data_IF_481125177701
#
_entry.id   IF_481125177701
#
_cell.length_a   1.000
_cell.length_b   1.000
_cell.length_c   1.000
_cell.angle_alpha   90.00
_cell.angle_beta   90.00
_cell.angle_gamma   90.00
#
_symmetry.space_group_name_H-M   'P 1'
#
loop_
_entity.id
_entity.type
_entity.pdbx_description
1 polymer ?
#
# COMPACT_ATOMS: atom_id res chain seq x y z
N UNK A 1 9.63 -29.61 -3.68
CA UNK A 1 10.10 -28.49 -2.85
C UNK A 1 10.43 -27.35 -3.17
N UNK A 2 9.26 -26.28 -3.62
CA UNK A 2 9.34 -25.01 -4.22
C UNK A 2 10.40 -24.42 -3.18
N UNK A 3 11.28 -23.69 -3.28
CA UNK A 3 12.34 -23.03 -1.86
C UNK A 3 11.47 -21.87 -1.64
N UNK A 4 11.80 -21.90 -0.05
CA UNK A 4 10.33 -20.56 0.36
C UNK A 4 11.63 -19.95 0.40
N UNK A 5 11.76 -18.56 -0.22
CA UNK A 5 12.70 -18.07 -0.55
C UNK A 5 12.55 -16.92 -1.27
N UNK A 6 13.24 -16.69 -1.76
CA UNK A 6 13.59 -15.67 -2.70
C UNK A 6 11.94 -14.81 -3.56
N UNK A 7 12.43 -12.97 -3.18
CA UNK A 7 11.54 -12.22 -3.85
C UNK A 7 10.92 -12.77 -5.49
N UNK A 8 9.77 -12.71 -5.58
CA UNK A 8 9.52 -12.75 -7.01
C UNK A 8 10.10 -12.09 -7.88
N UNK A 9 10.10 -12.70 -9.27
CA UNK A 9 10.64 -12.00 -10.50
C UNK A 9 10.20 -10.84 -10.80
N UNK A 10 10.37 -9.47 -10.64
CA UNK A 10 9.89 -8.34 -10.55
C UNK A 10 10.76 -7.22 -10.91
N UNK A 11 10.60 -6.08 -11.59
CA UNK A 11 11.30 -4.76 -11.92
C UNK A 11 11.45 -4.59 -10.31
N UNK A 12 11.04 -4.78 -9.38
CA UNK A 12 11.59 -3.96 -8.31
C UNK A 12 12.50 -4.60 -8.06
N UNK A 13 12.52 -6.24 -8.30
CA UNK A 13 13.71 -6.78 -7.42
C UNK A 13 15.23 -6.89 -8.59
N UNK A 14 14.63 -6.80 -9.60
CA UNK A 14 16.19 -7.10 -10.94
C UNK A 14 16.68 -5.40 -10.39
N UNK A 15 16.28 -4.25 -9.38
CA UNK A 15 16.43 -3.36 -9.80
C UNK A 15 16.68 -3.05 -8.18
N UNK A 16 16.58 -3.57 -7.56
CA UNK A 16 16.88 -3.47 -5.95
C UNK A 16 18.28 -2.45 -5.74
N UNK A 17 18.43 -1.57 -4.51
CA UNK A 17 19.69 -1.02 -4.25
C UNK A 17 19.62 -1.64 -2.51
N UNK A 18 20.51 -2.60 -2.70
CA UNK A 18 20.99 -2.97 -1.54
C UNK A 18 20.28 -4.45 -0.38
N UNK A 19 20.18 -5.18 -1.55
CA UNK A 19 19.53 -6.03 -0.92
C UNK A 19 20.01 -6.92 -0.18
N UNK A 20 19.52 -6.81 1.86
CA UNK A 20 20.42 -7.76 2.75
C UNK A 20 19.50 -9.17 2.84
N UNK A 21 20.34 -9.77 3.55
CA UNK A 21 19.68 -11.11 4.04
C UNK A 21 19.52 -10.75 5.48
N UNK A 22 18.58 -11.16 6.23
CA UNK A 22 18.91 -11.23 7.99
C UNK A 22 18.06 -12.79 8.24
N UNK A 23 19.28 -12.88 9.47
CA UNK A 23 18.96 -14.71 9.55
C UNK A 23 17.97 -15.11 10.26
N UNK A 24 17.24 -16.32 10.01
CA UNK A 24 16.36 -16.82 10.47
C UNK A 24 16.50 -17.04 12.19
N UNK A 25 15.40 -16.81 12.70
CA UNK A 25 15.01 -17.18 14.15
C UNK A 25 15.38 -18.74 14.30
N UNK A 26 16.05 -18.69 15.41
CA UNK A 26 16.50 -20.44 15.69
C UNK A 26 16.50 -20.68 16.78
N UNK A 27 16.23 -19.22 17.98
CA UNK A 27 16.79 -19.47 19.41
C UNK A 27 15.33 -19.18 19.74
N UNK A 28 14.98 -19.23 21.45
CA UNK A 28 14.39 -18.08 22.36
C UNK A 28 15.21 -16.82 22.96
N UNK A 29 14.25 -15.98 21.96
CA UNK A 29 15.06 -14.58 22.20
C UNK A 29 14.09 -13.74 22.86
N UNK A 30 14.45 -12.59 24.25
CA UNK A 30 13.60 -11.73 24.89
C UNK A 30 13.70 -10.22 23.96
N UNK A 31 12.35 -9.51 24.09
CA UNK A 31 12.41 -8.50 23.37
C UNK A 31 11.25 -7.73 24.33
N UNK A 32 11.05 -6.14 23.99
CA UNK A 32 10.13 -5.62 24.44
C UNK A 32 8.71 -5.72 23.55
N UNK A 33 9.40 -5.46 22.10
CA UNK A 33 8.36 -5.82 21.32
C UNK A 33 8.54 -6.60 20.31
N UNK A 34 7.69 -7.45 19.83
CA UNK A 34 7.51 -8.43 18.51
C UNK A 34 6.67 -7.72 17.36
N UNK A 35 7.17 -7.41 16.78
CA UNK A 35 6.15 -7.40 15.96
C UNK A 35 6.58 -8.23 14.74
N UNK A 36 5.10 -8.33 13.84
CA UNK A 36 4.81 -9.56 13.17
C UNK A 36 4.87 -9.05 11.74
N UNK A 37 5.74 -9.26 10.45
CA UNK A 37 5.47 -8.68 8.98
C UNK A 37 6.93 -7.74 9.07
N UNK A 38 7.76 -7.68 8.01
CA UNK A 38 8.67 -6.95 7.53
C UNK A 38 7.97 -6.06 6.28
N UNK A 39 6.52 -5.47 6.26
CA UNK A 39 6.30 -4.65 5.42
C UNK A 39 6.00 -2.86 6.09
N UNK A 40 6.09 -2.04 5.35
CA UNK A 40 5.91 -1.03 5.53
C UNK A 40 5.15 -0.54 7.14
N UNK A 41 4.42 -1.35 6.80
CA UNK A 41 3.93 -1.26 8.98
C UNK A 41 4.33 -1.62 10.07
N UNK A 42 5.76 -2.85 9.29
CA UNK A 42 5.83 -3.35 10.88
C UNK A 42 7.71 -2.77 10.55
N UNK A 43 7.96 -2.80 9.57
CA UNK A 43 9.37 -1.64 9.60
C UNK A 43 9.11 -0.18 10.29
N UNK A 44 8.57 0.44 10.22
CA UNK A 44 8.15 1.85 10.79
C UNK A 44 7.88 1.27 12.05
N UNK A 45 6.97 0.69 12.54
CA UNK A 45 7.37 0.17 14.15
C UNK A 45 8.32 -0.10 14.72
N UNK A 46 8.94 -1.32 13.90
CA UNK A 46 10.42 -1.09 14.33
C UNK A 46 11.73 -0.20 14.67
N UNK A 47 11.51 0.53 13.17
CA UNK A 47 12.20 1.83 13.53
C UNK A 47 12.10 3.11 14.62
N UNK A 48 10.78 3.06 14.94
CA UNK A 48 10.38 4.28 15.80
C UNK A 48 10.11 3.88 16.98
N UNK A 49 10.22 2.60 16.92
CA UNK A 49 10.25 2.15 18.42
C UNK A 49 11.75 2.00 19.27
N UNK A 50 12.29 1.37 18.12
CA UNK A 50 14.27 1.32 18.06
C UNK A 50 14.80 2.23 18.83
N UNK A 51 14.40 3.58 18.13
CA UNK A 51 14.84 5.00 17.64
C UNK A 51 14.30 5.17 19.45
N UNK A 52 13.12 4.92 20.16
CA UNK A 52 13.32 4.84 21.37
C UNK A 52 13.72 4.56 22.24
N UNK A 53 14.62 3.59 22.15
CA UNK A 53 14.91 2.67 22.69
C UNK A 53 14.24 1.72 23.35
N UNK A 54 13.66 1.16 22.63
CA UNK A 54 13.34 -0.07 22.95
C UNK A 54 13.71 -1.67 22.19
N UNK A 55 14.07 -2.64 22.74
CA UNK A 55 14.49 -4.00 22.12
C UNK A 55 13.41 -4.20 21.59
N UNK A 56 13.46 -4.63 19.99
CA UNK A 56 12.68 -4.86 18.70
C UNK A 56 12.95 -6.08 18.55
N UNK A 57 11.85 -7.19 18.30
CA UNK A 57 12.36 -8.29 17.50
C UNK A 57 11.21 -8.47 15.99
N UNK A 58 11.89 -7.88 15.31
CA UNK A 58 10.73 -8.45 13.98
C UNK A 58 11.30 -9.47 13.51
N UNK A 59 9.76 -10.31 12.70
CA UNK A 59 9.66 -11.45 12.13
C UNK A 59 9.28 -11.75 11.28
N UNK A 60 9.60 -11.11 9.82
CA UNK A 60 9.08 -11.79 8.15
C UNK A 60 8.96 -13.43 8.26
N UNK A 61 8.14 -13.97 7.23
CA UNK A 61 7.86 -15.35 6.62
C UNK A 61 8.77 -15.64 5.92
N UNK A 62 9.30 -14.13 4.92
CA UNK A 62 10.01 -14.61 3.91
C UNK A 62 11.10 -13.38 3.68
N UNK A 63 10.96 -12.31 2.94
CA UNK A 63 12.37 -11.51 2.85
C UNK A 63 11.30 -10.03 2.91
N UNK A 64 12.40 -9.25 3.54
CA UNK A 64 12.00 -7.60 4.01
C UNK A 64 10.70 -7.30 2.60
N UNK A 65 10.51 -6.77 2.70
CA UNK A 65 8.90 -5.95 1.88
C UNK A 65 8.83 -7.59 0.67
N UNK A 66 8.84 -8.34 0.75
CA UNK A 66 8.05 -9.54 0.08
C UNK A 66 6.60 -8.99 -0.46
N UNK A 67 5.79 -8.70 0.78
CA UNK A 67 4.80 -8.64 0.64
C UNK A 67 3.81 -7.70 -0.65
N UNK A 68 3.25 -6.91 0.16
CA UNK A 68 2.44 -5.60 -0.76
C UNK A 68 3.91 -4.47 -0.77
N UNK A 69 4.13 -4.45 -0.11
CA UNK A 69 5.12 -3.12 0.23
C UNK A 69 6.04 -3.14 -0.68
N UNK A 70 6.92 -4.09 -1.33
CA UNK A 70 7.55 -4.41 -2.17
C UNK A 70 6.93 -4.53 -3.60
N UNK A 71 5.33 -4.88 -4.26
CA UNK A 71 5.32 -5.41 -4.82
C UNK A 71 4.13 -3.74 -5.91
N UNK A 72 3.77 -2.83 -5.29
CA UNK A 72 2.86 -2.00 -5.11
C UNK A 72 3.58 -0.98 -6.62
N UNK A 73 2.25 -0.35 -6.62
CA UNK A 73 2.57 1.01 -7.97
C UNK A 73 3.65 2.06 -7.79
N UNK A 74 3.68 2.10 -6.06
CA UNK A 74 5.54 3.52 -5.74
C UNK A 74 4.41 4.21 -5.69
N UNK A 75 3.53 4.57 -5.61
CA UNK A 75 2.57 6.11 -5.58
C UNK A 75 1.95 6.50 -4.11
N UNK A 76 2.28 7.31 -3.39
CA UNK A 76 2.08 8.25 -2.50
C UNK A 76 1.12 9.31 -2.44
N UNK A 77 -0.19 8.70 -2.38
CA UNK A 77 -1.25 9.81 -2.80
C UNK A 77 -1.58 10.26 -1.41
N UNK A 78 -2.81 11.72 -2.23
CA UNK A 78 -3.22 12.20 -0.60
C UNK A 78 -4.71 11.53 0.09
N UNK A 79 -5.15 11.98 1.09
CA UNK A 79 -6.52 11.15 1.49
C UNK A 79 -6.38 9.78 1.65
N UNK A 80 -7.58 9.31 1.86
CA UNK A 80 -8.45 8.09 1.72
C UNK A 80 -8.80 7.01 0.40
N UNK A 81 -8.38 5.92 0.37
CA UNK A 81 -9.51 5.38 -0.96
C UNK A 81 -10.72 6.22 -0.83
N UNK A 82 -11.71 6.09 -0.02
CA UNK A 82 -12.59 7.27 0.25
C UNK A 82 -12.10 8.92 -0.26
N UNK A 83 -13.21 9.93 -1.05
CA UNK A 83 -12.76 10.89 -1.18
C UNK A 83 -13.24 11.62 -0.64
N UNK A 84 -12.94 13.05 0.04
CA UNK A 84 -13.38 13.75 1.23
C UNK A 84 -14.71 13.99 1.29
N UNK A 85 -15.28 14.12 0.33
CA UNK A 85 -17.09 14.49 0.28
C UNK A 85 -17.91 13.16 0.92
N UNK A 86 -17.31 12.02 0.09
CA UNK A 86 -17.74 10.82 1.34
C UNK A 86 -17.28 10.74 2.56
N UNK A 87 -16.07 10.95 2.76
CA UNK A 87 -16.02 10.88 4.19
C UNK A 87 -16.58 11.95 5.22
N UNK A 88 -16.58 12.97 4.83
CA UNK A 88 -17.89 13.67 5.15
C UNK A 88 -19.24 13.11 5.37
N UNK A 89 -19.89 12.88 4.33
CA UNK A 89 -21.17 12.19 4.39
C UNK A 89 -21.19 11.05 5.37
N UNK A 90 -19.97 10.00 5.64
CA UNK A 90 -19.89 8.77 6.24
C UNK A 90 -19.96 9.31 8.04
N UNK A 91 -19.18 10.56 8.22
CA UNK A 91 -18.46 10.25 9.36
C UNK A 91 -18.69 11.73 9.99
N UNK A 92 -18.88 12.74 9.18
CA UNK A 92 -19.17 14.07 9.76
C UNK A 92 -17.95 14.83 9.18
N UNK A 93 -17.81 16.31 8.97
CA UNK A 93 -17.02 17.05 9.14
C UNK A 93 -16.00 17.09 10.06
N UNK A 94 -16.45 16.92 11.15
CA UNK A 94 -14.90 16.99 12.27
C UNK A 94 -14.26 15.80 12.03
N UNK A 95 -14.81 14.36 12.13
CA UNK A 95 -14.11 13.52 12.24
C UNK A 95 -13.20 13.08 10.37
N UNK A 96 -13.98 13.64 9.40
CA UNK A 96 -13.18 13.91 8.24
C UNK A 96 -12.08 14.96 8.25
N UNK A 97 -12.25 15.35 8.86
CA UNK A 97 -10.77 16.94 8.88
C UNK A 97 -9.75 16.14 9.80
N UNK A 98 -10.14 15.29 10.71
CA UNK A 98 -8.70 15.15 11.33
C UNK A 98 -8.27 13.59 10.45
N UNK A 99 -9.33 12.62 9.76
CA UNK A 99 -8.38 11.78 8.93
C UNK A 99 -8.15 11.97 7.55
N UNK A 100 -8.13 13.76 7.19
CA UNK A 100 -7.44 14.34 6.45
C UNK A 100 -5.94 14.70 6.65
N UNK A 101 -6.15 15.13 8.12
CA UNK A 101 -5.11 15.64 8.65
C UNK A 101 -4.03 14.58 8.59
N UNK A 102 -4.24 13.44 9.16
CA UNK A 102 -4.03 11.85 9.63
C UNK A 102 -3.36 11.99 8.21
N UNK A 103 -3.69 11.88 6.72
CA UNK A 103 -3.22 11.55 5.56
C UNK A 103 -2.09 12.36 5.07
N UNK A 104 -2.48 13.48 5.34
CA UNK A 104 -1.46 14.46 5.28
C UNK A 104 -0.11 14.05 5.89
N UNK A 105 0.02 13.94 7.00
CA UNK A 105 0.68 13.74 7.88
C UNK A 105 1.43 12.19 7.32
N UNK A 106 0.70 11.04 7.08
CA UNK A 106 1.14 9.94 6.66
C UNK A 106 2.33 10.29 5.26
N UNK A 107 1.82 11.32 4.18
CA UNK A 107 2.98 11.77 3.39
C UNK A 107 4.00 12.45 3.59
N UNK A 108 3.94 13.12 4.76
CA UNK A 108 5.06 13.58 5.46
C UNK A 108 5.90 12.72 6.23
N UNK A 109 5.46 11.18 6.73
CA UNK A 109 5.87 10.47 7.12
C UNK A 109 6.60 9.80 6.53
N UNK A 110 6.33 9.66 5.48
CA UNK A 110 7.32 8.51 4.22
C UNK A 110 8.24 9.40 3.99
N UNK A 111 8.35 10.54 3.75
CA UNK A 111 8.99 11.73 3.13
C UNK A 111 10.83 12.23 4.12
N UNK A 112 10.23 12.63 5.57
CA UNK A 112 11.06 12.62 6.16
C UNK A 112 11.59 11.05 6.58
N UNK A 113 10.89 9.91 6.56
CA UNK A 113 12.24 9.02 6.50
C UNK A 113 12.94 8.93 5.43
N UNK A 114 12.58 9.15 4.16
CA UNK A 114 13.61 9.09 3.07
C UNK A 114 14.70 9.93 3.71
N UNK A 115 14.44 11.66 3.72
CA UNK A 115 15.16 12.12 3.88
C UNK A 115 16.67 11.50 5.18
N UNK A 116 15.67 11.69 6.36
CA UNK A 116 16.25 11.57 7.92
C UNK A 116 17.45 10.10 7.61
N UNK A 117 17.00 9.07 6.87
CA UNK A 117 17.69 7.57 6.72
C UNK A 117 18.37 7.73 5.30
N UNK A 118 18.15 8.77 4.26
CA UNK A 118 18.77 8.96 3.18
C UNK A 118 18.58 7.69 2.11
N UNK A 119 17.34 7.16 2.17
CA UNK A 119 16.73 6.25 1.82
C UNK A 119 16.67 6.22 0.07
N UNK A 120 17.32 5.88 -0.98
CA UNK A 120 17.46 5.60 -2.74
C UNK A 120 16.73 5.04 -2.86
N UNK A 121 15.27 5.36 -3.04
CA UNK A 121 14.50 4.94 -3.61
C UNK A 121 13.89 5.78 -4.23
N UNK A 122 14.39 6.85 -5.22
CA UNK A 122 13.82 7.11 -6.44
C UNK A 122 12.64 7.80 -6.19
N UNK A 123 12.79 8.37 -5.12
CA UNK A 123 11.85 10.23 -4.88
C UNK A 123 11.30 10.73 -6.04
N UNK A 124 9.75 10.69 -6.47
CA UNK A 124 9.66 11.63 -7.49
C UNK A 124 7.78 12.56 -7.24
N UNK A 125 8.21 13.69 -6.92
CA UNK A 125 6.63 14.57 -6.99
C UNK A 125 5.63 14.62 -8.02
N UNK A 126 4.62 14.44 -7.73
CA UNK A 126 3.02 14.74 -8.48
C UNK A 126 2.78 13.58 -8.63
N UNK A 127 1.43 13.72 -8.35
CA UNK A 127 -0.30 12.53 -8.48
C UNK A 127 -1.00 13.05 -9.37
N UNK A 128 -1.29 12.62 -10.30
CA UNK A 128 -2.36 12.64 -10.50
C UNK A 128 -3.72 11.53 -10.94
N UNK A 129 -4.88 12.07 -10.89
CA UNK A 129 -5.76 11.32 -11.11
C UNK A 129 -6.88 11.76 -12.35
N UNK A 130 -7.44 10.67 -12.94
CA UNK A 130 -7.82 11.23 -14.43
C UNK A 130 -9.25 10.32 -14.49
N UNK A 131 -9.76 10.72 -15.27
CA UNK A 131 -11.19 10.06 -16.11
C UNK A 131 -11.41 9.71 -17.22
N UNK A 132 -12.10 8.72 -17.52
CA UNK A 132 -12.08 8.46 -19.31
C UNK A 132 -14.10 9.11 -19.08
N UNK A 133 -14.72 9.31 -18.10
CA UNK A 133 -15.94 9.65 -18.31
C UNK A 133 -16.00 11.84 -18.32
N UNK A 134 -16.58 12.57 -19.43
CA UNK A 134 -16.64 13.39 -19.38
C UNK A 134 -17.24 13.87 -18.54
N UNK A 135 -17.99 13.37 -17.96
CA UNK A 135 -19.37 14.06 -16.37
C UNK A 135 -18.48 14.05 -15.71
N UNK A 136 -16.92 13.64 -15.25
CA UNK A 136 -16.86 14.13 -13.91
C UNK A 136 -15.53 14.91 -13.99
N UNK A 137 -15.69 15.41 -15.12
CA UNK A 137 -15.11 17.15 -15.06
C UNK A 137 -15.75 17.99 -13.62
N UNK A 138 -17.00 18.35 -13.60
CA UNK A 138 -17.53 19.43 -12.50
C UNK A 138 -17.55 18.36 -11.00
N UNK A 139 -17.42 16.65 -11.25
CA UNK A 139 -16.83 16.58 -9.48
C UNK A 139 -14.99 16.75 -9.32
N UNK A 140 -14.84 16.95 -10.63
CA UNK A 140 -13.29 17.13 -10.06
C UNK A 140 -13.16 18.30 -9.59
N UNK A 141 -13.46 19.09 -10.44
CA UNK A 141 -13.71 20.80 -10.05
C UNK A 141 -14.11 21.41 -8.39
N UNK A 142 -15.26 20.68 -8.27
CA UNK A 142 -15.97 20.47 -7.03
C UNK A 142 -15.17 20.17 -5.81
N UNK A 143 -14.69 18.89 -5.46
CA UNK A 143 -13.65 18.20 -5.21
C UNK A 143 -12.39 18.59 -4.79
N UNK A 144 -11.53 19.91 -5.46
CA UNK A 144 -10.87 20.49 -5.50
C UNK A 144 -11.44 21.36 -4.71
N UNK A 145 -12.10 22.69 -5.11
CA UNK A 145 -12.40 23.62 -4.66
C UNK A 145 -12.61 23.30 -3.14
N UNK A 146 -13.34 22.33 -3.10
CA UNK A 146 -13.45 21.65 -1.37
C UNK A 146 -12.21 21.37 -0.69
N UNK A 147 -11.45 21.05 -0.95
CA UNK A 147 -9.97 21.19 -0.68
C UNK A 147 -9.29 22.03 -0.32
N UNK A 148 -9.36 23.10 -1.26
CA UNK A 148 -8.59 24.50 -1.19
C UNK A 148 -9.37 25.19 0.29
N UNK A 149 -10.70 25.00 0.08
CA UNK A 149 -11.74 26.39 1.08
C UNK A 149 -11.73 25.59 2.32
N UNK A 150 -12.02 24.23 1.97
CA UNK A 150 -12.49 23.76 3.60
C UNK A 150 -11.49 23.17 4.39
N UNK A 151 -10.37 22.70 3.44
CA UNK A 151 -9.21 21.87 4.13
C UNK A 151 -7.80 22.47 4.01
N UNK A 152 -7.62 23.58 3.32
CA UNK A 152 -6.82 24.67 3.44
C UNK A 152 -5.46 23.90 2.16
N UNK A 153 -6.07 22.77 1.24
CA UNK A 153 -4.86 22.17 0.76
C UNK A 153 -4.76 22.68 -0.73
N UNK A 154 -3.69 23.18 -0.85
CA UNK A 154 -3.44 24.08 -1.82
C UNK A 154 -2.37 23.67 -2.96
N UNK A 155 -2.22 22.33 -2.92
CA UNK A 155 -1.01 21.39 -3.65
C UNK A 155 -1.90 20.46 -4.78
N UNK A 156 -3.38 20.93 -4.74
CA UNK A 156 -4.26 20.26 -6.03
C UNK A 156 -4.76 21.25 -6.75
N UNK A 157 -4.94 20.77 -8.09
CA UNK A 157 -5.16 21.81 -9.37
C UNK A 157 -6.35 20.36 -9.93
N UNK A 158 -7.03 21.60 -10.41
CA UNK A 158 -8.39 20.63 -11.66
C UNK A 158 -7.45 20.73 -13.33
N UNK A 159 -7.15 19.59 -13.86
CA UNK A 159 -7.23 19.19 -15.33
C UNK A 159 -8.08 19.27 -16.19
N UNK A 160 -8.63 20.41 -17.17
CA UNK A 160 -9.43 19.57 -18.28
C UNK A 160 -8.83 18.64 -19.26
N UNK A 161 -9.59 18.31 -19.79
CA UNK A 161 -9.30 17.23 -20.78
C UNK A 161 -8.18 17.92 -21.70
N UNK A 162 -7.96 18.78 -22.63
CA UNK A 162 -6.69 19.52 -23.20
C UNK A 162 -5.73 18.90 -22.33
N UNK A 163 -5.37 19.77 -21.06
CA UNK A 163 -4.53 20.37 -20.18
C UNK A 163 -4.14 18.48 -19.92
N UNK A 164 -4.96 17.56 -19.09
CA UNK A 164 -4.41 15.61 -18.96
C UNK A 164 -3.84 15.44 -20.76
N UNK A 165 -4.19 15.28 -22.00
CA UNK A 165 -4.00 15.12 -23.28
C UNK A 165 -2.47 15.34 -23.26
N UNK A 166 -2.10 16.95 -23.25
CA UNK A 166 -0.86 17.27 -22.78
C UNK A 166 -0.09 16.58 -22.38
N UNK A 167 -0.83 16.41 -21.43
CA UNK A 167 0.85 15.71 -19.79
C UNK A 167 0.32 14.37 -20.28
N UNK A 168 0.06 13.56 -21.04
CA UNK A 168 -0.24 11.93 -20.90
C UNK A 168 -0.01 11.54 -22.51
N UNK A 169 -0.77 12.40 -23.11
CA UNK A 169 -1.22 12.12 -24.78
C UNK A 169 -1.93 10.62 -25.14
N UNK A 170 -2.73 10.36 -24.08
CA UNK A 170 -3.52 9.35 -23.88
C UNK A 170 -4.77 9.65 -24.54
N UNK A 171 -5.25 9.02 -25.53
CA UNK A 171 -6.70 9.47 -25.60
C UNK A 171 -8.00 8.79 -25.00
N UNK A 172 -7.80 8.19 -24.00
CA UNK A 172 -8.78 7.45 -22.86
C UNK A 172 -9.50 8.45 -22.22
N UNK A 173 -8.36 9.26 -21.98
CA UNK A 173 -9.31 10.51 -20.68
C UNK A 173 -9.53 11.57 -21.34
N UNK A 174 -10.98 11.32 -21.34
CA UNK A 174 -11.75 12.33 -21.54
C UNK A 174 -12.81 13.25 -20.87
N UNK A 175 -12.62 13.13 -19.51
CA UNK A 175 -12.84 13.22 -18.35
C UNK A 175 -12.37 14.43 -17.81
N UNK A 176 -11.40 15.07 -18.05
CA UNK A 176 -10.27 15.64 -17.65
C UNK A 176 -9.56 15.14 -16.17
N UNK A 177 -9.38 15.69 -15.06
CA UNK A 177 -8.24 15.39 -13.93
C UNK A 177 -8.32 16.41 -12.78
N UNK A 178 -6.94 15.48 -12.29
CA UNK A 178 -6.35 16.47 -11.02
C UNK A 178 -5.40 16.35 -10.75
N UNK A 179 -4.25 17.20 -10.49
CA UNK A 179 -2.67 17.23 -10.36
C UNK A 179 -2.39 17.78 -9.05
N UNK A 180 -2.02 16.85 -8.28
CA UNK A 180 -1.37 16.94 -7.17
C UNK A 180 -0.53 16.90 -6.60
N UNK A 181 0.49 18.37 -6.45
CA UNK A 181 1.77 18.36 -6.74
C UNK A 181 2.48 18.17 -5.16
N UNK A 182 1.42 18.00 -4.31
CA UNK A 182 2.00 17.23 -2.45
C UNK A 182 1.72 15.51 -2.65
N UNK A 183 1.26 15.03 -4.10
CA UNK A 183 1.63 13.52 -4.11
C UNK A 183 2.89 13.43 -4.40
N UNK A 184 3.55 12.03 -4.60
CA UNK A 184 4.86 11.71 -5.06
C UNK A 184 4.92 10.26 -5.61
N UNK A 185 5.99 9.41 -5.99
CA UNK A 185 5.93 8.14 -6.27
C UNK A 185 7.40 7.76 -6.04
N UNK A 186 7.68 6.67 -5.68
CA UNK A 186 9.02 5.92 -5.74
C UNK A 186 8.96 4.44 -6.00
N UNK A 187 10.15 3.76 -5.73
CA UNK A 187 10.47 2.88 -5.67
C UNK A 187 10.35 1.98 -4.07
N UNK A 188 9.60 1.12 -4.08
CA UNK A 188 8.37 0.88 -3.12
C UNK A 188 8.73 0.21 -2.11
N UNK A 189 10.24 -1.15 -2.65
CA UNK A 189 10.96 -2.09 -2.26
C UNK A 189 12.30 -1.51 -1.91
N UNK A 190 12.72 -0.65 -2.63
CA UNK A 190 14.13 0.34 -1.75
C UNK A 190 13.84 1.01 -0.83
N UNK A 191 12.31 1.31 -1.04
CA UNK A 191 11.93 2.33 0.62
C UNK A 191 12.22 0.93 2.00
N UNK A 192 11.33 -0.15 1.60
CA UNK A 192 11.21 -0.99 2.78
C UNK A 192 12.45 -1.33 3.07
N UNK A 193 13.61 -1.65 1.88
CA UNK A 193 15.30 -1.90 2.24
C UNK A 193 15.51 -0.92 3.19
N UNK A 194 14.92 0.21 2.63
CA UNK A 194 15.42 1.34 3.76
C UNK A 194 15.49 1.43 4.81
N UNK A 195 14.18 1.29 5.35
CA UNK A 195 13.20 1.42 6.26
C UNK A 195 14.10 -0.35 7.58
N UNK A 196 14.36 -1.05 6.50
CA UNK A 196 14.96 -1.88 7.66
C UNK A 196 16.36 -1.89 8.11
N UNK A 197 17.24 -1.51 6.96
CA UNK A 197 18.71 -0.87 7.61
C UNK A 197 18.54 0.28 8.58
N UNK A 198 17.59 1.04 8.41
CA UNK A 198 17.22 1.99 9.48
C UNK A 198 16.82 1.38 10.62
N UNK A 199 15.52 0.55 10.83
CA UNK A 199 15.54 -0.18 12.32
C UNK A 199 16.80 -1.01 12.83
N UNK A 200 17.45 -1.66 11.85
CA UNK A 200 18.72 -2.02 12.14
C UNK A 200 19.83 -1.59 12.82
N UNK A 201 19.94 -0.38 11.97
CA UNK A 201 21.09 0.89 12.79
C UNK A 201 20.58 1.34 14.26
N UNK A 202 18.98 1.67 14.44
CA UNK A 202 18.54 1.74 15.70
C UNK A 202 18.39 0.86 16.25
N UNK A 203 19.02 -0.57 16.34
CA UNK A 203 19.42 -1.62 17.10
C UNK A 203 18.56 -2.17 17.37
N UNK A 204 17.32 -2.38 16.24
CA UNK A 204 16.35 -3.64 16.18
C UNK A 204 16.88 -4.95 15.78
N UNK A 205 16.56 -5.78 15.72
CA UNK A 205 16.70 -7.62 15.92
C UNK A 205 15.70 -8.04 14.57
N UNK A 206 15.80 -8.33 13.51
CA UNK A 206 15.58 -8.59 12.03
C UNK A 206 15.78 -10.18 11.79
N UNK A 207 14.43 -10.55 10.85
CA UNK A 207 14.80 -12.02 11.09
C UNK A 207 13.78 -12.24 10.06
N UNK A 208 14.25 -12.58 9.01
CA UNK A 208 13.73 -13.25 7.92
C UNK A 208 13.46 -14.75 7.97
N UNK A 209 12.55 -15.17 7.13
CA UNK A 209 12.25 -16.49 6.85
C UNK A 209 11.68 -17.31 8.13
N UNK A 210 10.88 -16.34 9.35
CA UNK A 210 10.75 -16.90 10.22
C UNK A 210 9.47 -16.69 10.83
N UNK A 211 8.62 -17.75 9.43
CA UNK A 211 6.94 -17.04 9.41
C UNK A 211 6.50 -17.59 11.04
N UNK A 212 5.76 -16.79 11.73
CA UNK A 212 4.89 -16.72 13.30
C UNK A 212 3.95 -17.42 12.61
N UNK A 213 3.73 -18.81 13.38
CA UNK A 213 2.27 -19.71 13.76
C UNK A 213 1.52 -19.56 14.26
N UNK A 214 2.11 -19.47 15.77
CA UNK A 214 0.92 -18.84 17.05
C UNK A 214 1.89 -17.80 18.05
N UNK A 215 0.90 -17.22 18.52
CA UNK A 215 1.41 -16.29 19.88
C UNK A 215 -0.18 -16.85 21.27
N UNK A 216 0.98 -15.87 22.30
CA UNK A 216 0.11 -16.05 23.43
C UNK A 216 -0.39 -15.14 23.72
N UNK A 217 -1.78 -15.38 24.12
CA UNK A 217 -2.48 -13.47 25.03
C UNK A 217 -1.74 -13.27 26.15
N UNK A 218 -1.04 -14.17 26.76
CA UNK A 218 -0.18 -13.74 28.23
C UNK A 218 0.66 -12.86 28.02
N UNK A 219 1.24 -11.87 29.20
CA UNK A 219 1.89 -11.05 29.27
C UNK A 219 3.21 -11.48 30.30
N UNK A 220 4.14 -11.63 30.16
CA UNK A 220 4.61 -11.19 28.77
C UNK A 220 4.21 -12.53 27.49
N UNK A 221 4.27 -11.94 26.22
CA UNK A 221 4.13 -12.82 25.47
C UNK A 221 4.55 -13.84 24.86
N UNK A 222 4.70 -14.98 24.27
CA UNK A 222 5.66 -16.02 23.59
C UNK A 222 4.94 -15.90 22.01
N UNK A 223 6.08 -15.69 21.25
CA UNK A 223 5.64 -15.44 19.72
C UNK A 223 6.11 -16.60 18.71
N UNK A 224 5.71 -17.80 18.03
CA UNK A 224 6.17 -19.03 18.09
C UNK A 224 6.36 -19.19 16.27
N UNK A 225 7.85 -19.57 15.93
CA UNK A 225 7.74 -19.65 14.63
C UNK A 225 7.86 -21.66 14.76
N UNK A 226 8.63 -22.08 13.45
CA UNK A 226 8.98 -23.37 13.48
C UNK A 226 10.25 -23.91 14.51
N UNK A 227 11.23 -22.83 14.16
CA UNK A 227 12.18 -23.09 14.69
C UNK A 227 12.98 -22.16 15.88
N UNK A 228 11.92 -21.40 16.52
CA UNK A 228 12.35 -20.32 17.64
C UNK A 228 11.16 -19.71 17.48
N UNK A 229 11.71 -18.97 18.93
CA UNK A 229 10.16 -17.90 19.62
C UNK A 229 10.91 -16.34 20.62
N UNK A 230 10.08 -15.77 20.04
CA UNK A 230 10.15 -14.31 20.62
C UNK A 230 9.62 -14.29 22.29
N UNK A 231 9.70 -13.97 23.37
CA UNK A 231 9.07 -13.74 24.69
C UNK A 231 9.20 -12.04 24.37
N UNK A 232 8.22 -11.25 24.49
CA UNK A 232 7.85 -10.07 24.23
C UNK A 232 6.59 -9.69 25.19
N UNK A 233 6.72 -7.79 25.90
CA UNK A 233 5.93 -7.36 26.47
C UNK A 233 4.47 -6.91 25.57
N UNK A 234 4.96 -6.71 24.53
CA UNK A 234 4.05 -6.42 23.31
C UNK A 234 3.91 -7.11 21.97
N UNK A 235 2.89 -7.57 21.14
CA UNK A 235 2.94 -7.31 19.77
C UNK A 235 2.68 -7.24 18.88
N UNK A 236 2.77 -6.88 17.92
CA UNK A 236 2.55 -6.01 16.38
C UNK A 236 2.03 -6.74 15.76
N UNK A 237 1.26 -6.96 15.55
CA UNK A 237 0.37 -7.97 14.05
C UNK A 237 0.39 -7.03 12.76
N UNK A 238 1.57 -7.00 11.85
CA UNK A 238 1.49 -6.09 10.87
C UNK A 238 1.59 -6.72 9.36
N UNK A 239 0.64 -7.85 9.21
CA UNK A 239 0.44 -8.81 8.17
C UNK A 239 0.07 -8.67 7.11
N UNK A 240 -1.31 -7.35 7.15
CA UNK A 240 -2.09 -7.28 6.33
C UNK A 240 -2.66 -8.11 5.52
N UNK A 241 -2.47 -8.21 4.02
CA UNK A 241 -3.00 -9.46 3.43
C UNK A 241 -2.76 -10.69 3.58
N UNK A 242 -1.28 -11.22 4.57
CA UNK A 242 -0.95 -12.29 4.46
C UNK A 242 -1.20 -13.18 6.07
N UNK A 243 -2.13 -12.05 6.98
CA UNK A 243 -2.38 -12.44 8.14
C UNK A 243 -2.92 -13.91 8.39
N UNK A 244 -3.65 -14.66 7.82
CA UNK A 244 -3.99 -15.93 7.34
C UNK A 244 -5.06 -16.50 8.57
N UNK A 245 -4.61 -17.49 8.66
CA UNK A 245 -5.59 -17.53 9.98
C UNK A 245 -4.38 -17.24 11.67
N UNK A 246 -3.63 -16.79 11.81
CA UNK A 246 -3.03 -15.96 13.05
C UNK A 246 -4.03 -16.01 14.35
N UNK A 247 -4.66 -14.97 13.47
CA UNK A 247 -5.73 -14.13 14.18
C UNK A 247 -7.67 -13.75 13.83
N UNK A 248 -7.91 -14.61 14.07
CA UNK A 248 -9.05 -14.84 13.54
C UNK A 248 -10.53 -13.85 13.94
N UNK A 249 -9.88 -13.06 14.90
CA UNK A 249 -11.26 -12.15 15.22
C UNK A 249 -11.12 -10.88 14.29
N UNK A 250 -10.09 -10.51 13.70
CA UNK A 250 -9.46 -9.73 12.52
C UNK A 250 -9.72 -10.13 10.93
N UNK A 251 -8.97 -11.43 10.76
CA UNK A 251 -8.77 -11.66 9.50
C UNK A 251 -10.30 -11.91 8.64
N UNK A 252 -11.95 -11.71 9.22
CA UNK A 252 -12.54 -11.66 8.47
C UNK A 252 -13.03 -10.18 8.15
N UNK A 253 -11.98 -9.14 8.65
CA UNK A 253 -12.55 -7.85 8.77
C UNK A 253 -11.75 -7.54 6.53
N UNK A 254 -10.67 -8.29 6.52
CA UNK A 254 -10.32 -8.03 5.28
C UNK A 254 -10.10 -9.13 4.10
N UNK A 255 -10.65 -8.40 3.06
CA UNK A 255 -10.63 -9.13 1.82
C UNK A 255 -9.24 -8.76 1.00
N UNK A 256 -8.22 -10.44 0.99
CA UNK A 256 -6.94 -10.39 0.27
C UNK A 256 -7.56 -10.35 -1.56
N UNK A 257 -6.95 -9.30 -2.29
CA UNK A 257 -7.12 -8.70 -3.64
C UNK A 257 -5.82 -9.08 -4.15
N UNK A 258 -5.71 -9.66 -5.38
CA UNK A 258 -4.72 -9.55 -6.27
C UNK A 258 -4.37 -8.66 -7.63
N UNK A 259 -3.85 -7.75 -6.97
CA UNK A 259 -3.23 -6.68 -8.14
C UNK A 259 -2.55 -7.17 -8.89
N UNK A 260 -2.19 -6.94 -10.25
CA UNK A 260 -1.05 -7.11 -10.82
C UNK A 260 0.06 -5.78 -11.88
N UNK A 261 0.81 -6.03 -12.28
CA UNK A 261 2.08 -4.71 -12.67
C UNK A 261 2.77 -5.47 -13.61
N UNK A 262 2.91 -4.67 -14.77
CA UNK A 262 4.03 -5.18 -15.87
C UNK A 262 5.46 -3.83 -15.52
N UNK A 263 6.47 -3.98 -16.71
CA UNK A 263 7.19 -3.28 -16.74
C UNK A 263 7.56 -3.19 -18.12
N UNK A 264 7.52 -2.32 -19.01
CA UNK A 264 7.82 -2.24 -20.63
C UNK A 264 9.54 -2.78 -20.57
N UNK A 265 9.90 -2.44 -21.66
CA UNK A 265 11.70 -2.38 -21.76
C UNK A 265 11.86 -0.90 -21.43
N UNK A 266 13.36 -0.78 -21.68
CA UNK A 266 13.49 0.75 -21.56
C UNK A 266 12.90 1.87 -22.65
N UNK A 267 12.13 2.53 -22.67
CA UNK A 267 11.94 3.74 -23.32
C UNK A 267 12.72 4.71 -23.78
N UNK A 268 13.09 5.32 -25.01
CA UNK A 268 13.73 6.45 -25.05
C UNK A 268 12.99 7.87 -24.54
N UNK A 269 14.08 8.61 -24.65
CA UNK A 269 13.61 9.90 -23.45
C UNK A 269 12.48 10.60 -24.15
N UNK A 270 12.40 10.67 -25.41
CA UNK A 270 11.10 11.80 -26.14
C UNK A 270 10.17 10.69 -25.86
N UNK A 271 9.85 9.52 -26.01
CA UNK A 271 8.85 8.73 -26.13
C UNK A 271 8.40 8.53 -24.35
N UNK A 272 9.20 8.18 -23.30
CA UNK A 272 8.85 8.59 -21.85
C UNK A 272 8.44 9.91 -21.64
N UNK A 273 8.73 10.71 -22.63
CA UNK A 273 8.50 12.13 -22.04
C UNK A 273 6.47 12.58 -22.85
N UNK A 274 6.77 11.87 -24.15
CA UNK A 274 4.99 11.72 -25.28
C UNK A 274 4.22 11.05 -23.75
N UNK A 275 4.64 9.77 -23.38
CA UNK A 275 3.60 9.16 -22.28
C UNK A 275 3.54 9.91 -21.10
N UNK A 276 4.48 10.48 -20.41
CA UNK A 276 4.23 11.29 -18.75
C UNK A 276 5.39 12.68 -18.71
N UNK A 277 5.04 13.38 -19.41
CA UNK A 277 5.70 14.86 -19.77
C UNK A 277 6.42 15.20 -18.15
N UNK A 278 5.39 14.99 -17.65
CA UNK A 278 6.15 15.84 -16.11
C UNK A 278 6.60 14.42 -15.37
N UNK A 279 6.70 13.28 -15.51
CA UNK A 279 6.83 11.98 -14.64
C UNK A 279 6.25 12.22 -13.58
N UNK A 280 5.02 12.34 -13.72
CA UNK A 280 3.81 11.93 -12.19
C UNK A 280 3.33 10.65 -12.10
N UNK A 281 3.43 10.37 -11.10
CA UNK A 281 2.40 8.88 -10.79
C UNK A 281 0.59 9.20 -11.24
N UNK A 282 0.16 8.19 -12.15
CA UNK A 282 -1.20 8.21 -12.42
C UNK A 282 -2.05 7.13 -12.29
N UNK A 283 -3.25 7.58 -11.81
CA UNK A 283 -4.32 6.72 -11.53
C UNK A 283 -5.18 7.10 -12.30
N UNK A 284 -6.37 5.99 -12.73
CA UNK A 284 -7.89 6.58 -13.05
C UNK A 284 -8.83 6.53 -12.12
N UNK A 285 -10.21 6.83 -11.81
CA UNK A 285 -10.98 6.22 -11.09
C UNK A 285 -12.24 5.23 -11.96
N UNK A 286 -12.07 4.16 -12.36
CA UNK A 286 -12.34 3.14 -12.76
C UNK A 286 -12.50 1.88 -11.31
N UNK A 287 -13.78 1.16 -12.17
CA UNK A 287 -13.71 0.25 -10.89
C UNK A 287 -12.48 -0.62 -10.69
N UNK A 288 -12.17 -0.93 -11.86
CA UNK A 288 -10.88 -1.54 -12.24
C UNK A 288 -10.02 -0.85 -12.67
N UNK A 289 -9.12 0.02 -11.64
CA UNK A 289 -7.95 1.03 -11.67
C UNK A 289 -7.21 0.69 -12.71
N UNK A 290 -6.71 1.83 -13.43
CA UNK A 290 -5.79 2.11 -13.94
C UNK A 290 -4.37 2.95 -13.51
N UNK A 291 -3.20 2.55 -12.86
CA UNK A 291 -2.11 2.92 -12.58
C UNK A 291 -0.80 2.85 -12.42
N UNK A 292 -0.23 4.14 -13.25
CA UNK A 292 1.25 3.90 -13.99
C UNK A 292 2.25 5.05 -13.34
N UNK A 293 3.09 4.74 -13.88
CA UNK A 293 4.12 5.83 -13.84
C UNK A 293 5.71 5.75 -14.24
N UNK A 294 6.43 6.56 -14.15
CA UNK A 294 7.53 6.02 -15.14
C UNK A 294 8.93 5.68 -14.01
N UNK A 295 9.59 4.47 -14.57
CA UNK A 295 10.83 4.38 -13.64
C UNK A 295 11.92 5.25 -13.61
N UNK A 296 13.18 5.31 -12.90
CA UNK A 296 14.34 6.11 -13.20
C UNK A 296 15.08 5.66 -14.41
N UNK A 297 14.70 4.17 -15.11
CA UNK A 297 15.34 4.29 -16.37
C UNK A 297 13.89 4.11 -17.38
N UNK A 298 13.56 4.97 -17.58
CA UNK A 298 12.50 5.33 -18.71
C UNK A 298 11.41 4.02 -19.00
N UNK A 299 11.62 3.09 -18.06
CA UNK A 299 10.39 2.18 -18.31
C UNK A 299 8.64 2.95 -17.86
N UNK A 300 7.85 2.27 -18.47
CA UNK A 300 6.43 1.62 -17.91
C UNK A 300 6.20 0.88 -17.51
N UNK A 301 6.08 1.51 -16.21
CA UNK A 301 5.25 0.81 -14.84
C UNK A 301 4.07 1.15 -14.76
N UNK A 302 2.86 -0.04 -15.77
CA UNK A 302 1.98 -0.05 -15.36
C UNK A 302 0.88 -1.03 -14.30
N UNK A 303 0.00 -1.10 -13.52
CA UNK A 303 -0.22 -1.27 -13.17
C UNK A 303 -2.15 -1.51 -13.36
N UNK A 304 -2.64 -2.75 -13.29
CA UNK A 304 -4.48 -3.25 -13.93
C UNK A 304 -5.03 -4.07 -13.87
N UNK A 305 -6.11 -4.50 -14.24
CA UNK A 305 -6.24 -6.10 -14.15
C UNK A 305 -6.61 -6.80 -12.80
N UNK A 306 -6.91 -6.04 -12.10
CA UNK A 306 -7.25 -7.05 -10.71
C UNK A 306 -8.01 -7.79 -10.60
N UNK A 307 -7.54 -9.25 -9.95
CA UNK A 307 -8.73 -10.37 -10.23
C UNK A 307 -9.11 -10.46 -8.91
N UNK A 308 -9.91 -11.31 -8.44
CA UNK A 308 -10.65 -11.46 -7.30
C UNK A 308 -10.90 -13.00 -7.15
N UNK A 309 -9.72 -14.19 -7.69
CA UNK A 309 -9.57 -15.01 -8.19
C UNK A 309 -8.19 -15.19 -6.97
N UNK A 310 -7.90 -16.58 -6.24
CA UNK A 310 -7.07 -16.76 -5.84
C UNK A 310 -5.81 -17.11 -6.11
N UNK A 311 -5.91 -16.87 -7.72
CA UNK A 311 -4.50 -17.73 -8.43
C UNK A 311 -4.35 -16.27 -9.73
N UNK A 312 -3.17 -16.01 -9.85
CA UNK A 312 -2.60 -15.22 -10.86
C UNK A 312 -3.12 -15.78 -12.09
N UNK A 313 -3.69 -14.82 -13.38
CA UNK A 313 -3.77 -15.16 -14.70
C UNK A 313 -2.82 -16.06 -15.05
N UNK A 314 -3.11 -16.93 -16.04
CA UNK A 314 -1.63 -16.99 -16.90
C UNK A 314 -1.89 -17.09 -18.23
N UNK A 315 -1.24 -16.10 -19.21
CA UNK A 315 0.04 -15.41 -19.10
C UNK A 315 0.03 -14.14 -18.49
N UNK A 316 0.55 -13.90 -17.00
CA UNK A 316 0.33 -12.65 -16.36
C UNK A 316 0.80 -11.48 -17.60
N UNK A 317 1.58 -11.65 -18.17
CA UNK A 317 2.58 -10.45 -19.02
C UNK A 317 1.12 -10.03 -20.02
N UNK A 318 0.28 -10.88 -21.07
CA UNK A 318 -0.60 -10.66 -21.80
C UNK A 318 -1.91 -10.44 -21.24
N UNK A 319 -2.06 -10.30 -19.83
CA UNK A 319 -3.25 -10.06 -19.47
C UNK A 319 -2.89 -8.26 -18.89
N UNK A 320 -2.13 -8.37 -17.86
CA UNK A 320 -1.87 -6.61 -17.90
C UNK A 320 -1.38 -6.13 -19.09
N UNK A 321 -0.70 -6.48 -19.81
CA UNK A 321 -0.78 -5.92 -21.31
C UNK A 321 -1.81 -5.56 -21.97
N UNK A 322 -2.92 -6.36 -22.05
CA UNK A 322 -4.19 -5.80 -22.38
C UNK A 322 -5.05 -4.81 -21.75
N UNK A 323 -4.57 -4.68 -20.70
CA UNK A 323 -5.45 -3.60 -19.91
C UNK A 323 -4.32 -1.93 -20.29
N UNK A 324 -2.80 -2.23 -20.29
CA UNK A 324 -2.14 -0.86 -20.75
C UNK A 324 -2.11 -0.44 -22.30
N UNK A 325 -2.69 -0.95 -22.83
CA UNK A 325 -3.64 -1.21 -24.67
C UNK A 325 -4.11 -0.45 -24.67
N UNK A 326 -5.47 -0.51 -23.75
CA UNK A 326 -6.10 0.43 -23.56
C UNK A 326 -5.82 1.75 -23.28
N UNK A 327 -5.09 2.13 -22.73
CA UNK A 327 -4.63 3.40 -22.37
C UNK A 327 -3.29 4.01 -23.17
N UNK A 328 -2.62 2.81 -23.69
CA UNK A 328 -1.49 3.52 -24.88
C UNK A 328 -1.59 2.58 -25.94
N UNK A 329 -2.11 2.48 -26.72
CA UNK A 329 -2.20 1.51 -28.22
C UNK A 329 -1.31 1.58 -28.75
N UNK A 330 -0.43 2.59 -28.61
CA UNK A 330 1.15 2.95 -29.50
C UNK A 330 2.00 2.04 -28.81
N UNK A 331 2.08 1.50 -27.60
CA UNK A 331 2.79 0.58 -27.04
C UNK A 331 2.86 -1.04 -27.73
N UNK A 332 1.76 -0.87 -28.45
CA UNK A 332 1.40 -2.48 -29.50
C UNK A 332 3.17 -3.08 -29.88
N UNK A 333 3.97 -2.42 -29.71
CA UNK A 333 5.21 -3.39 -30.18
C UNK A 333 6.26 -3.58 -29.18
N UNK A 334 6.35 -2.60 -27.88
CA UNK A 334 7.06 -2.90 -26.98
C UNK A 334 6.87 -4.15 -26.11
N UNK A 335 8.08 -4.71 -26.10
CA UNK A 335 8.43 -5.63 -25.30
C UNK A 335 7.89 -5.20 -23.54
N UNK A 336 7.19 -6.25 -23.31
CA UNK A 336 7.47 -6.15 -21.70
C UNK A 336 8.36 -7.56 -21.20
N UNK A 337 9.19 -6.84 -20.06
CA UNK A 337 10.61 -7.20 -19.47
C UNK A 337 10.24 -8.27 -18.49
N UNK A 338 9.11 -7.42 -17.64
CA UNK A 338 8.61 -7.73 -16.36
C UNK A 338 6.90 -7.76 -15.78
N UNK A 339 6.70 -8.88 -15.60
CA UNK A 339 5.39 -8.80 -14.68
C UNK A 339 5.00 -9.36 -13.84
N UNK A 340 4.48 -8.84 -13.01
CA UNK A 340 4.49 -9.62 -11.16
C UNK A 340 2.91 -9.15 -10.64
N UNK A 341 3.04 -9.88 -9.63
CA UNK A 341 1.48 -9.82 -8.67
C UNK A 341 1.65 -9.81 -7.43
N UNK A 342 1.06 -9.09 -6.39
CA UNK A 342 0.71 -9.02 -5.14
C UNK A 342 -0.53 -8.95 -4.75
N UNK A 343 -0.82 -9.40 -3.34
CA UNK A 343 -2.43 -9.10 -2.37
C UNK A 343 -2.18 -7.96 -1.56
N UNK A 344 -3.10 -7.48 -1.83
CA UNK A 344 -3.32 -6.04 -0.82
C UNK A 344 -4.93 -6.31 -0.15
N UNK A 345 -4.69 -6.29 1.19
CA UNK A 345 -6.08 -6.24 2.08
C UNK A 345 -7.13 -4.96 1.99
N UNK A 346 -8.34 -5.51 1.61
CA UNK A 346 -9.46 -3.96 1.23
C UNK A 346 -10.38 -4.24 2.62
N UNK A 347 -10.91 -3.76 3.04
CA UNK A 347 -11.81 -3.54 3.83
C UNK A 347 -13.49 -3.30 3.10
N UNK A 348 -14.32 -3.41 3.90
CA UNK A 348 -16.00 -3.54 3.03
C UNK A 348 -15.68 -1.98 2.97
N UNK A 349 -15.63 -1.34 3.99
CA UNK A 349 -15.81 0.57 3.79
C UNK A 349 -14.37 0.98 3.42
N UNK A 350 -13.92 0.19 2.62
CA UNK A 350 -12.03 0.85 2.31
C UNK A 350 -11.39 1.76 3.42
N UNK A 351 -11.51 1.76 4.31
CA UNK A 351 -11.00 2.50 5.16
C UNK A 351 -9.59 1.41 6.28
N UNK A 352 -9.01 2.51 6.58
CA UNK A 352 -8.05 1.26 7.08
C UNK A 352 -8.67 1.12 8.96
N UNK A 353 -7.65 -0.51 8.82
CA UNK A 353 -8.43 -1.24 9.93
C UNK A 353 -7.55 -1.11 10.93
N UNK A 354 -6.66 -0.20 12.40
CA UNK A 354 -6.01 -0.36 13.24
C UNK A 354 -6.38 -0.13 14.38
N UNK A 355 -6.26 -0.93 15.61
CA UNK A 355 -6.41 -1.56 16.66
C UNK A 355 -5.81 -1.76 17.84
N UNK A 356 -6.28 -2.30 18.80
CA UNK A 356 -5.91 -3.12 19.44
C UNK A 356 -6.91 -4.19 20.39
N UNK A 357 -5.86 -5.41 20.65
CA UNK A 357 -7.09 -6.59 20.44
C UNK A 357 -7.09 -7.14 21.89
N UNK A 358 -5.83 -6.98 22.23
CA UNK A 358 -5.64 -7.01 23.79
C UNK A 358 -4.79 -6.26 24.72
N UNK A 359 -4.48 -5.78 25.93
CA UNK A 359 -3.89 -4.26 26.45
C UNK A 359 -2.47 -4.51 25.71
N UNK A 360 -1.54 -5.55 25.34
CA UNK A 360 -0.12 -5.93 24.75
C UNK A 360 -0.60 -5.75 23.17
N UNK A 361 -1.85 -6.06 22.21
CA UNK A 361 -1.65 -6.91 21.08
C UNK A 361 -1.72 -5.83 20.18
N UNK A 362 -1.14 -5.43 19.53
CA UNK A 362 -2.23 -4.10 18.62
C UNK A 362 -1.76 -5.17 17.08
N UNK A 363 -2.56 -4.24 16.35
CA UNK A 363 -2.68 -4.54 14.97
C UNK A 363 -2.55 -3.50 13.90
N UNK A 364 -2.65 -3.61 12.76
CA UNK A 364 -2.80 -2.88 11.33
C UNK A 364 -3.08 -3.82 10.11
N UNK A 365 -4.21 -3.27 9.49
CA UNK A 365 -4.02 -3.77 8.17
C UNK A 365 -5.37 -3.26 7.46
N UNK A 366 -5.67 -3.58 5.96
CA UNK A 366 -6.61 -2.78 5.10
C UNK A 366 -6.56 -1.69 4.63
N UNK A 367 -5.29 -1.73 4.21
CA UNK A 367 -5.08 0.17 3.82
C UNK A 367 -5.91 0.13 2.44
N UNK A 368 -6.36 -0.69 1.75
CA UNK A 368 -7.28 -0.78 0.24
C UNK A 368 -6.85 -0.22 -0.77
N UNK A 369 -5.93 0.19 -0.98
CA UNK A 369 -4.83 0.76 -2.49
C UNK A 369 -4.40 1.94 -2.16
N UNK A 370 -4.57 2.47 -0.42
CA UNK A 370 -3.58 3.39 -0.35
C UNK A 370 -2.54 3.04 0.60
N UNK A 371 -1.60 2.35 0.07
CA UNK A 371 -0.92 1.41 1.63
C UNK A 371 0.76 2.42 1.76
N UNK A 372 1.44 2.87 0.70
CA UNK A 372 2.29 3.43 1.17
C UNK A 372 2.27 4.20 2.44
N UNK A 373 1.66 5.68 1.88
CA UNK A 373 1.60 6.33 3.00
C UNK A 373 1.17 6.20 5.02
N UNK A 374 -0.40 4.85 4.14
CA UNK A 374 -1.56 5.15 5.54
C UNK A 374 -0.45 3.94 6.17
N UNK A 375 0.07 2.62 5.33
CA UNK A 375 1.03 1.66 6.10
C UNK A 375 2.01 2.19 7.01
N UNK A 376 2.91 3.43 6.47
CA UNK A 376 4.01 4.09 7.31
C UNK A 376 3.55 5.21 8.32
N UNK A 377 1.82 5.18 8.42
CA UNK A 377 1.35 6.10 9.36
C UNK A 377 1.31 5.08 10.23
N UNK A 378 0.61 3.94 9.97
CA UNK A 378 0.19 3.12 11.14
C UNK A 378 1.44 2.30 11.59
N UNK A 379 2.58 2.03 11.44
CA UNK A 379 3.63 2.02 11.91
C UNK A 379 4.00 2.79 13.08
N UNK A 380 4.25 3.96 13.01
CA UNK A 380 4.04 5.42 13.44
C UNK A 380 3.33 5.33 14.88
N UNK A 381 1.64 5.26 14.46
CA UNK A 381 0.21 4.93 15.29
C UNK A 381 1.00 4.02 16.16
N UNK A 382 1.29 2.79 15.63
CA UNK A 382 1.18 1.49 16.41
C UNK A 382 2.71 1.46 17.77
N UNK A 383 3.42 2.54 17.35
CA UNK A 383 4.56 2.60 17.98
C UNK A 383 4.61 3.85 19.29
N UNK A 384 3.65 4.90 18.99
CA UNK A 384 3.17 6.07 19.85
C UNK A 384 2.33 4.93 20.46
N UNK A 385 1.34 4.29 20.36
CA UNK A 385 0.15 3.14 21.59
C UNK A 385 0.63 2.28 22.18
N UNK A 386 2.46 1.88 21.96
CA UNK A 386 3.38 1.27 22.56
C UNK A 386 3.65 2.36 23.50
N UNK A 387 4.25 3.20 23.21
CA UNK A 387 4.57 4.28 23.79
C UNK A 387 3.87 4.95 25.03
N UNK A 388 2.81 4.93 24.75
CA UNK A 388 1.80 5.32 25.75
C UNK A 388 0.83 6.36 25.35
N UNK A 389 0.78 6.74 24.09
CA UNK A 389 0.29 8.05 23.53
C UNK A 389 -0.67 7.15 22.39
N UNK A 390 -2.21 7.08 22.40
CA UNK A 390 -2.96 6.74 22.09
C UNK A 390 -4.17 7.46 20.77
N UNK A 391 -3.46 9.29 21.00
CA UNK A 391 -4.95 9.98 20.47
C UNK A 391 -5.08 9.58 19.02
N UNK A 392 -4.03 9.20 18.21
CA UNK A 392 -4.18 8.59 16.23
C UNK A 392 -4.96 7.63 16.58
N UNK A 393 -4.78 6.71 17.38
CA UNK A 393 -5.00 5.06 17.48
C UNK A 393 -6.19 5.48 17.44
N UNK A 394 -7.21 6.45 18.47
CA UNK A 394 -8.47 6.65 19.14
C UNK A 394 -9.51 6.94 17.54
N UNK A 395 -8.44 7.67 16.97
CA UNK A 395 -9.22 8.58 15.58
C UNK A 395 -9.90 7.46 14.90
N UNK A 396 -9.05 6.10 14.67
CA UNK A 396 -9.24 4.92 13.86
C UNK A 396 -9.70 4.22 14.71
N UNK A 397 -10.20 4.29 15.68
CA UNK A 397 -11.20 3.55 16.63
C UNK A 397 -12.89 3.75 16.65
N UNK A 398 -12.80 5.21 16.19
CA UNK A 398 -13.93 5.81 15.81
C UNK A 398 -15.03 5.64 14.42
N UNK A 399 -13.70 4.60 13.73
CA UNK A 399 -14.15 3.85 12.23
C UNK A 399 -14.65 2.36 12.87
N UNK A 400 -16.23 2.24 12.38
CA UNK A 400 -16.78 0.47 12.53
C UNK A 400 -15.82 -0.04 11.22
N UNK A 401 -15.15 -1.21 11.04
CA UNK A 401 -15.14 -1.94 10.33
C UNK A 401 -16.19 -3.00 10.11
N UNK A 402 -16.50 -3.41 9.13
CA UNK A 402 -17.70 -4.36 8.84
C UNK A 402 -16.85 -5.93 8.89
N UNK A 403 -17.52 -6.56 9.32
CA UNK A 403 -16.76 -7.98 8.96
C UNK A 403 -17.09 -8.63 7.44
N UNK A 404 -16.88 -9.21 6.66
CA UNK A 404 -17.20 -9.73 4.95
C UNK A 404 -18.22 -10.64 5.57
N UNK A 405 -19.67 -11.05 4.86
CA UNK A 405 -20.36 -11.55 5.04
C UNK A 405 -19.74 -13.04 5.14
N UNK A 406 -20.36 -13.60 6.28
CA UNK A 406 -19.96 -15.16 6.59
C UNK A 406 -18.56 -14.86 7.24
N UNK A 407 -17.43 -13.89 7.17
CA UNK A 407 -16.26 -13.59 7.81
C UNK A 407 -15.56 -14.43 6.60
N UNK A 408 -14.05 -15.14 7.24
CA UNK A 408 -12.83 -16.07 6.39
C UNK A 408 -13.59 -17.12 5.42
N UNK A 409 -15.02 -17.45 6.03
CA UNK A 409 -15.42 -18.79 4.87
C UNK A 409 -16.19 -18.45 3.83
N UNK A 410 -17.00 -17.20 3.89
CA UNK A 410 -17.90 -16.97 2.86
C UNK A 410 -17.70 -15.41 2.23
N UNK A 411 -16.79 -15.32 2.77
CA UNK A 411 -16.22 -13.90 2.12
C UNK A 411 -15.86 -14.07 0.82
N UNK A 412 -15.27 -15.24 0.08
CA UNK A 412 -15.06 -15.11 -1.27
C UNK A 412 -16.28 -15.70 -2.44
N UNK A 413 -17.11 -16.66 -1.78
CA UNK A 413 -18.21 -17.09 -2.76
C UNK A 413 -19.15 -15.85 -2.72
N UNK A 414 -19.48 -15.05 -1.61
CA UNK A 414 -20.01 -13.43 -1.21
C UNK A 414 -19.76 -12.46 -2.24
N UNK A 415 -18.32 -12.17 -2.50
CA UNK A 415 -17.76 -11.63 -3.04
C UNK A 415 -17.97 -11.89 -4.20
N UNK A 416 -17.88 -13.09 -4.55
CA UNK A 416 -18.28 -13.88 -6.44
C UNK A 416 -19.94 -13.05 -6.87
N UNK A 417 -20.48 -13.31 -5.80
CA UNK A 417 -22.40 -12.69 -5.89
C UNK A 417 -22.45 -11.61 -6.36
N UNK A 418 -21.71 -10.79 -5.14
CA UNK A 418 -21.52 -9.11 -5.07
C UNK A 418 -20.93 -8.78 -6.87
N UNK A 419 -20.34 -9.50 -7.13
CA UNK A 419 -19.41 -8.93 -8.42
C UNK A 419 -20.29 -9.23 -9.39
N UNK A 420 -20.84 -10.28 -9.73
CA UNK A 420 -22.00 -10.58 -10.58
C UNK A 420 -22.79 -9.92 -10.71
N UNK A 421 -23.59 -9.46 -9.50
CA UNK A 421 -24.49 -8.80 -9.30
C UNK A 421 -24.35 -6.71 -10.49
N UNK A 422 -23.04 -6.79 -9.48
CA UNK A 422 -22.27 -5.02 -10.31
C UNK A 422 -22.17 -5.36 -11.74
N UNK A 423 -21.66 -6.45 -12.20
CA UNK A 423 -20.94 -6.26 -13.36
C UNK A 423 -22.54 -6.50 -14.48
N UNK A 424 -23.83 -7.48 -13.87
CA UNK A 424 -24.86 -7.07 -14.30
C UNK A 424 -25.11 -5.46 -14.64
N UNK A 425 -25.62 -5.04 -13.53
CA UNK A 425 -26.05 -3.82 -13.36
C UNK A 425 -25.33 -2.57 -14.31
N UNK A 426 -23.77 -3.01 -14.29
CA UNK A 426 -22.88 -1.93 -15.44
C UNK A 426 -23.54 -2.02 -16.54
N UNK A 427 -23.68 -3.24 -17.14
CA UNK A 427 -24.57 -3.42 -18.67
C UNK A 427 -25.99 -3.39 -18.69
N UNK A 428 -26.65 -3.16 -18.22
CA UNK A 428 -28.05 -2.27 -17.96
C UNK A 428 -28.03 -0.97 -17.82
#
# INVERSE_FOLDING_TARGET
MQSISDYPDSYYVATAKGLISYPPLTESVKADVCVIGGGFTGLLTAVNLAEKGYKVALLEAHKIGWGASGRNGGQVGSGHNKNILQLESDYGKSLAHDLWAITEEAKSIVRNRIHQHRINCDLTPGSMKVSDNPDDADHFKRYVAKLNTDYNYEHISCLSEPEVFEMLHSPLYKGGGTLDVGGMHLHPLNYALGLAQAAKDAGADIYEHSQVINYSKNQPSTVSTESGQVVADHIVLACNAYLGKLEGRIAGKIMPINGFMLATEPLEEPEARFINRDNVCVHDNKFHVHYFRMSADNRLLFGGGENYTRKFPKPLKGYVRATMLEVYPELVQKRIDYAWGGSIAVTVNRMPHLGRLEPNVFFAHGFSGHGIALASLAGTVMAEAISGTLDRLDIFSKIKIPTFPGGTLLRWPGFYLGMLYYSIRDRL
#
